data_IF_191315730752
#
_entry.id   IF_191315730752
#
_cell.length_a   1.000
_cell.length_b   1.000
_cell.length_c   1.000
_cell.angle_alpha   90.00
_cell.angle_beta   90.00
_cell.angle_gamma   90.00
#
_symmetry.space_group_name_H-M   'P 1'
#
loop_
_entity.id
_entity.type
_entity.pdbx_description
1 polymer ?
#
# COMPACT_ATOMS: atom_id res chain seq x y z
N UNK A 1 -12.47 -34.84 9.45
CA UNK A 1 -12.13 -33.56 8.74
C UNK A 1 -11.77 -32.78 8.07
N UNK A 2 -12.29 -32.51 7.37
CA UNK A 2 -11.94 -32.16 5.83
C UNK A 2 -10.85 -30.90 5.82
N UNK A 3 -9.64 -30.85 5.49
CA UNK A 3 -8.78 -29.82 5.52
C UNK A 3 -9.17 -28.81 4.88
N UNK A 4 -9.67 -27.40 5.25
CA UNK A 4 -10.11 -26.74 4.01
C UNK A 4 -8.67 -26.19 3.04
N UNK A 5 -9.68 -26.05 1.95
CA UNK A 5 -8.35 -25.58 0.65
C UNK A 5 -7.73 -23.87 1.65
N UNK A 6 -6.67 -24.19 1.63
CA UNK A 6 -6.11 -22.62 2.01
C UNK A 6 -6.50 -21.95 0.66
N UNK A 7 -7.21 -20.81 0.85
CA UNK A 7 -7.40 -19.72 0.38
C UNK A 7 -6.23 -19.03 -0.23
N UNK A 8 -6.09 -19.04 -1.48
CA UNK A 8 -4.53 -18.81 -1.83
C UNK A 8 -4.47 -17.07 -2.19
N UNK A 9 -6.00 -16.32 -2.22
CA UNK A 9 -6.26 -15.27 -2.31
C UNK A 9 -6.95 -14.56 -1.50
N UNK A 10 -7.08 -13.57 -0.97
CA UNK A 10 -8.17 -12.53 -0.07
C UNK A 10 -9.20 -12.82 -1.35
N UNK A 11 -10.79 -12.77 -0.78
CA UNK A 11 -11.86 -12.66 -1.61
C UNK A 11 -11.69 -11.06 -1.76
N UNK A 12 -12.47 -10.17 -2.64
CA UNK A 12 -12.36 -8.47 -2.64
C UNK A 12 -12.57 -8.30 -1.37
N UNK A 13 -14.12 -8.25 -0.83
CA UNK A 13 -14.12 -7.53 0.20
C UNK A 13 -13.10 -8.12 1.55
N UNK A 14 -12.49 -9.13 1.65
CA UNK A 14 -11.44 -9.37 2.28
C UNK A 14 -10.35 -8.38 1.95
N UNK A 15 -9.66 -8.04 1.09
CA UNK A 15 -8.67 -7.35 0.53
C UNK A 15 -9.06 -6.03 0.43
N UNK A 16 -10.41 -5.37 0.42
CA UNK A 16 -10.60 -4.13 0.92
C UNK A 16 -10.67 -3.82 2.33
N UNK A 17 -11.17 -4.71 2.90
CA UNK A 17 -10.65 -4.64 4.76
C UNK A 17 -9.69 -4.40 5.17
N UNK A 18 -8.66 -5.68 4.52
CA UNK A 18 -7.20 -5.46 4.98
C UNK A 18 -6.63 -4.20 4.10
N UNK A 19 -7.06 -3.36 3.09
CA UNK A 19 -6.82 -2.25 3.26
C UNK A 19 -7.20 -0.98 3.83
N UNK A 20 -8.27 -0.97 4.24
CA UNK A 20 -8.73 -0.26 5.38
C UNK A 20 -7.91 -0.64 6.65
N UNK A 21 -7.88 -1.57 7.30
CA UNK A 21 -7.03 -1.92 8.63
C UNK A 21 -5.61 -1.54 7.95
N UNK A 22 -4.61 -1.51 6.99
CA UNK A 22 -3.33 -1.00 6.86
C UNK A 22 -3.53 0.54 6.78
N UNK A 23 -4.52 1.28 6.77
CA UNK A 23 -4.73 2.43 6.43
C UNK A 23 -4.61 3.28 7.88
N UNK A 24 -5.72 1.79 8.86
CA UNK A 24 -5.14 2.00 10.61
C UNK A 24 -3.88 2.42 11.19
N UNK A 25 -3.42 1.69 10.78
CA UNK A 25 -1.76 1.70 11.49
C UNK A 25 -0.43 2.07 10.92
N UNK A 26 -0.60 2.75 9.31
CA UNK A 26 0.03 3.49 8.90
C UNK A 26 0.50 4.78 9.26
N UNK A 27 1.25 5.31 9.32
CA UNK A 27 1.56 6.87 9.56
C UNK A 27 1.17 7.32 8.10
N UNK A 28 0.20 8.68 7.93
CA UNK A 28 0.34 9.57 6.41
C UNK A 28 0.44 10.84 6.60
N UNK A 29 0.39 11.27 5.76
CA UNK A 29 0.60 13.19 5.70
C UNK A 29 -0.94 13.50 5.79
N UNK A 30 -1.23 14.92 6.12
CA UNK A 30 -2.61 14.74 6.17
C UNK A 30 -2.42 15.87 4.33
N UNK A 31 -3.59 16.27 4.23
CA UNK A 31 -3.77 17.15 2.32
C UNK A 31 -3.22 18.37 3.17
N UNK A 32 -3.39 19.44 4.32
CA UNK A 32 -2.63 20.51 4.46
C UNK A 32 -1.07 20.09 4.44
N UNK A 33 -0.98 19.30 4.55
CA UNK A 33 0.72 19.13 5.10
C UNK A 33 1.41 19.24 3.33
N UNK A 34 0.55 18.33 2.71
CA UNK A 34 1.35 17.77 1.05
C UNK A 34 1.09 18.83 0.21
N UNK A 35 0.06 19.78 0.42
CA UNK A 35 -0.40 21.34 0.19
C UNK A 35 0.95 21.75 0.62
N UNK A 36 0.81 21.93 1.70
CA UNK A 36 1.49 23.15 2.49
C UNK A 36 3.42 22.81 1.43
N UNK A 37 3.56 21.80 1.39
CA UNK A 37 5.30 21.50 0.70
C UNK A 37 5.14 21.52 -0.85
N UNK A 38 3.61 21.87 -1.33
CA UNK A 38 3.90 21.63 -2.90
C UNK A 38 3.69 20.27 -3.37
N UNK A 39 3.98 19.06 -2.55
CA UNK A 39 3.66 18.04 -2.96
C UNK A 39 2.42 17.45 -3.88
N UNK A 40 2.19 16.61 -4.94
CA UNK A 40 0.87 16.63 -5.48
C UNK A 40 0.38 15.12 -4.71
N UNK A 41 1.14 14.24 -4.07
CA UNK A 41 0.53 13.03 -3.21
C UNK A 41 0.85 12.99 -2.03
N UNK A 42 0.97 11.93 -1.30
CA UNK A 42 1.86 11.32 0.20
C UNK A 42 2.64 10.57 -0.70
N UNK A 43 2.85 9.83 -1.67
CA UNK A 43 3.97 9.33 -2.34
C UNK A 43 5.23 10.14 -2.19
N UNK A 44 5.24 11.21 -3.30
CA UNK A 44 5.88 12.68 -3.21
C UNK A 44 6.46 13.04 -1.52
N UNK A 45 5.35 13.01 -1.06
CA UNK A 45 5.75 13.92 0.25
C UNK A 45 6.57 13.00 0.98
N UNK A 46 6.17 12.02 1.03
CA UNK A 46 6.62 10.79 2.09
C UNK A 46 8.25 10.64 1.34
N UNK A 47 8.67 10.64 0.22
CA UNK A 47 9.96 10.20 -0.44
C UNK A 47 10.68 11.83 -0.44
N UNK A 48 10.42 12.63 -0.39
CA UNK A 48 11.09 13.85 -0.50
C UNK A 48 11.37 13.89 1.42
N UNK A 49 10.25 13.99 2.16
CA UNK A 49 10.35 13.79 3.59
C UNK A 49 11.54 13.09 3.64
N UNK A 50 11.62 11.66 3.35
CA UNK A 50 12.62 10.35 3.56
C UNK A 50 13.96 10.91 3.07
N UNK A 51 14.28 11.74 2.45
CA UNK A 51 15.20 12.25 1.38
C UNK A 51 15.98 13.34 1.60
N UNK A 52 15.29 14.20 2.27
CA UNK A 52 15.71 15.54 2.45
C UNK A 52 15.66 15.73 3.97
N UNK A 53 14.93 15.95 4.84
CA UNK A 53 14.32 15.77 6.10
C UNK A 53 14.04 14.37 6.68
N UNK A 54 14.58 13.55 6.74
CA UNK A 54 15.18 12.09 7.32
C UNK A 54 14.46 12.02 9.28
N UNK A 55 15.36 13.07 9.72
CA UNK A 55 14.64 13.16 11.48
C UNK A 55 13.26 13.20 11.44
N UNK A 56 12.59 14.39 10.86
CA UNK A 56 11.03 14.46 10.63
C UNK A 56 10.01 12.93 9.97
N UNK A 57 10.93 12.41 9.23
CA UNK A 57 9.94 11.06 8.52
C UNK A 57 10.25 10.37 9.62
N UNK A 58 11.51 10.24 10.34
CA UNK A 58 11.45 9.13 11.29
C UNK A 58 10.16 9.56 12.48
N UNK A 59 10.39 11.01 13.26
CA UNK A 59 9.86 11.12 13.87
C UNK A 59 8.14 11.23 13.72
N UNK A 60 7.57 11.16 12.41
CA UNK A 60 6.33 11.36 11.61
C UNK A 60 5.98 9.67 11.99
N UNK A 61 6.80 8.70 11.65
CA UNK A 61 6.33 7.52 11.69
C UNK A 61 6.43 6.93 13.05
N UNK A 62 7.05 7.52 14.04
CA UNK A 62 6.93 7.26 15.50
C UNK A 62 5.71 7.54 15.92
N UNK A 63 5.77 8.97 15.81
CA UNK A 63 4.74 9.80 16.54
C UNK A 63 2.69 9.49 16.31
N UNK A 64 2.65 8.77 14.59
CA UNK A 64 1.72 8.61 13.95
C UNK A 64 0.94 7.42 13.93
N UNK A 65 2.13 6.60 13.84
CA UNK A 65 1.92 5.17 14.13
C UNK A 65 0.24 4.70 14.46
N UNK A 66 -0.25 4.46 13.93
CA UNK A 66 -1.69 3.41 14.35
C UNK A 66 -1.46 2.84 15.40
N UNK A 67 -2.37 2.50 16.33
CA UNK A 67 -2.59 0.91 17.18
C UNK A 67 -3.59 0.46 16.24
N UNK A 68 -3.38 -1.18 16.10
CA UNK A 68 -4.27 -2.02 16.42
C UNK A 68 -5.52 -1.58 16.89
N UNK A 69 -6.92 -1.51 16.07
CA UNK A 69 -8.48 -1.39 16.45
C UNK A 69 -9.08 -0.09 16.30
N UNK A 70 -7.90 1.03 16.48
CA UNK A 70 -8.32 2.35 16.59
C UNK A 70 -8.64 3.07 15.39
N UNK A 71 -9.08 4.03 15.26
CA UNK A 71 -9.59 5.08 14.01
C UNK A 71 -8.18 6.35 13.83
N UNK A 72 -7.72 6.40 12.42
CA UNK A 72 -7.06 7.21 12.30
C UNK A 72 -7.35 8.51 12.68
N UNK A 73 -7.33 9.23 13.45
CA UNK A 73 -7.58 10.51 14.17
C UNK A 73 -7.25 11.93 13.32
N UNK A 74 -6.13 11.53 12.47
CA UNK A 74 -5.70 13.00 11.80
C UNK A 74 -6.25 13.31 10.68
N UNK A 75 -7.27 12.10 9.84
CA UNK A 75 -7.84 12.29 8.47
C UNK A 75 -9.38 11.26 8.99
N UNK A 76 -9.76 11.62 7.68
CA UNK A 76 -11.16 10.66 7.26
C UNK A 76 -10.21 9.33 6.97
N UNK A 77 -11.02 8.14 7.44
CA UNK A 77 -10.11 7.21 6.47
C UNK A 77 -10.32 6.75 4.67
N UNK A 78 -11.31 7.50 4.17
CA UNK A 78 -10.74 7.38 2.63
C UNK A 78 -9.72 8.05 2.19
N UNK A 79 -9.18 9.68 2.79
CA UNK A 79 -8.15 10.03 2.95
C UNK A 79 -6.98 9.23 2.64
N UNK A 80 -7.00 8.14 4.31
CA UNK A 80 -5.97 7.77 4.48
C UNK A 80 -5.57 6.28 3.34
N UNK A 81 -6.78 5.93 2.96
CA UNK A 81 -6.52 4.75 1.91
C UNK A 81 -6.08 5.38 0.86
N UNK A 82 -6.59 6.77 0.41
CA UNK A 82 -6.06 7.30 -0.94
C UNK A 82 -4.58 7.66 -0.57
N UNK A 83 -3.92 7.87 0.23
CA UNK A 83 -3.05 8.32 0.49
C UNK A 83 -2.33 6.68 0.48
N UNK A 84 -2.63 5.86 0.89
CA UNK A 84 -1.57 4.31 1.34
C UNK A 84 -1.80 3.70 -0.45
N UNK A 85 -2.72 4.48 -1.14
CA UNK A 85 -2.76 3.66 -2.60
C UNK A 85 -1.83 4.38 -3.37
N UNK A 86 -1.77 6.11 -3.56
CA UNK A 86 -0.59 6.32 -4.11
C UNK A 86 0.74 6.47 -3.77
N UNK A 87 0.88 5.67 -1.92
CA UNK A 87 2.55 5.50 -1.97
C UNK A 87 2.79 3.87 -2.72
N UNK A 88 1.76 2.66 -2.48
CA UNK A 88 2.08 1.97 -3.36
C UNK A 88 1.88 1.80 -4.88
N UNK A 89 1.37 2.64 -5.46
CA UNK A 89 1.29 3.22 -6.67
C UNK A 89 2.86 3.39 -7.34
N UNK A 90 3.43 4.53 -6.51
CA UNK A 90 4.81 5.07 -6.30
C UNK A 90 5.82 4.11 -6.70
N UNK A 91 5.73 3.35 -4.96
CA UNK A 91 6.22 2.11 -4.71
C UNK A 91 6.47 1.19 -6.47
N UNK A 92 5.75 0.96 -7.13
CA UNK A 92 5.25 0.15 -7.94
C UNK A 92 6.04 0.64 -9.25
N UNK A 93 5.84 2.12 -9.62
CA UNK A 93 6.79 3.29 -10.98
C UNK A 93 8.48 2.71 -10.23
N UNK A 94 8.45 3.45 -9.40
CA UNK A 94 9.82 3.26 -8.73
C UNK A 94 10.50 2.50 -9.11
N UNK A 95 9.44 0.84 -8.95
CA UNK A 95 10.34 -0.33 -9.16
C UNK A 95 10.66 -0.61 -10.75
N UNK A 96 9.82 -0.23 -11.26
CA UNK A 96 9.90 -0.04 -13.14
C UNK A 96 11.27 0.46 -13.74
N UNK A 97 10.92 2.22 -13.32
CA UNK A 97 12.28 3.12 -13.83
C UNK A 97 13.76 2.67 -13.02
N UNK A 98 13.78 2.28 -11.57
CA UNK A 98 15.01 2.23 -10.86
C UNK A 98 15.77 1.49 -11.20
N UNK A 99 15.37 0.00 -11.29
CA UNK A 99 15.83 -1.63 -11.69
C UNK A 99 16.53 -1.86 -9.94
N UNK A 100 16.16 -1.12 -9.08
CA UNK A 100 17.02 -1.72 -7.75
C UNK A 100 16.23 -2.46 -7.05
N UNK A 101 16.69 -3.51 -7.00
CA UNK A 101 16.80 -5.18 -5.83
C UNK A 101 15.83 -4.65 -4.93
N UNK A 102 14.74 -3.76 -4.05
CA UNK A 102 14.76 -3.94 -3.27
C UNK A 102 13.15 -4.66 -2.65
N UNK A 103 12.08 -4.70 -3.86
CA UNK A 103 11.44 -5.46 -4.20
C UNK A 103 11.15 -5.87 -5.77
N UNK A 104 12.38 -7.27 -6.06
CA UNK A 104 12.35 -8.05 -6.89
C UNK A 104 10.63 -8.67 -7.23
N UNK A 105 9.67 -8.52 -6.21
CA UNK A 105 8.56 -9.42 -6.34
C UNK A 105 7.38 -8.57 -6.99
N UNK A 106 7.25 -7.23 -6.84
CA UNK A 106 6.47 -6.57 -7.48
C UNK A 106 5.83 -6.31 -8.99
N UNK A 107 7.07 -6.87 -9.63
CA UNK A 107 6.29 -6.74 -11.30
C UNK A 107 6.36 -8.28 -11.52
N UNK A 108 4.67 -8.24 -11.55
CA UNK A 108 4.28 -9.54 -12.49
C UNK A 108 4.87 -9.74 -13.67
N UNK A 109 5.86 -10.77 -13.92
CA UNK A 109 6.11 -10.54 -15.55
C UNK A 109 4.72 -10.76 -16.38
N UNK A 110 4.94 -10.80 -17.63
CA UNK A 110 3.65 -11.32 -18.55
C UNK A 110 3.65 -13.10 -18.68
N UNK A 111 4.34 -13.23 -18.16
CA UNK A 111 4.65 -15.09 -18.42
C UNK A 111 3.95 -15.33 -16.55
N UNK A 112 4.14 -14.99 -16.15
CA UNK A 112 3.63 -15.13 -14.42
C UNK A 112 2.05 -14.93 -14.87
N UNK A 113 1.67 -13.61 -15.45
CA UNK A 113 0.28 -13.21 -14.90
C UNK A 113 0.25 -14.23 -16.03
N UNK A 114 0.02 -14.73 -17.69
CA UNK A 114 -0.55 -15.59 -18.28
C UNK A 114 -0.82 -16.63 -17.18
N UNK A 115 0.27 -17.38 -16.59
CA UNK A 115 0.13 -18.73 -16.02
C UNK A 115 -0.85 -18.52 -15.29
N UNK A 116 -1.30 -17.15 -14.38
CA UNK A 116 -2.14 -16.88 -13.34
C UNK A 116 -3.35 -17.29 -13.99
N UNK A 117 -3.75 -16.42 -15.67
CA UNK A 117 -5.16 -16.59 -15.74
C UNK A 117 -5.40 -17.62 -16.20
N UNK A 118 -4.78 -18.53 -16.84
CA UNK A 118 -4.77 -19.90 -17.31
C UNK A 118 -5.21 -20.78 -16.02
N UNK A 119 -4.62 -20.82 -14.72
CA UNK A 119 -5.13 -21.40 -13.37
C UNK A 119 -6.37 -20.74 -12.71
N UNK A 120 -6.82 -20.02 -13.16
CA UNK A 120 -7.87 -18.95 -12.38
C UNK A 120 -9.28 -19.49 -13.02
N UNK A 121 -9.09 -19.61 -14.46
CA UNK A 121 -10.09 -19.74 -15.36
C UNK A 121 -9.88 -21.20 -16.29
N UNK A 122 -9.44 -21.95 -15.10
CA UNK A 122 -9.10 -23.97 -15.08
C UNK A 122 -10.17 -24.41 -13.78
N UNK A 123 -9.92 -23.17 -12.64
CA UNK A 123 -10.70 -23.12 -11.19
C UNK A 123 -12.27 -22.95 -11.63
N UNK A 124 -12.60 -22.29 -12.59
CA UNK A 124 -14.37 -21.77 -12.70
C UNK A 124 -14.87 -22.62 -13.35
N UNK A 125 -14.02 -23.65 -13.46
CA UNK A 125 -14.70 -24.83 -14.37
C UNK A 125 -15.60 -26.25 -14.04
N UNK A 126 -15.84 -26.18 -12.97
CA UNK A 126 -16.80 -27.16 -12.07
C UNK A 126 -18.24 -26.72 -10.72
#
# INVERSE_FOLDING_TARGET
QMGGLKETCLPFEGFLEALCRLATLKAFPTDEEIEAAGDSDAGLYMSRLKNEQEDQYETMLTERAGRWGDIPGNQPMHRCIHHMLMMIIRRVEDSEVNGHNTTSDLKISPKEFRQWVERSMKGQKQ
#
